data_IF_801883978827
#
_entry.id   IF_801883978827
#
_cell.length_a   1.000
_cell.length_b   1.000
_cell.length_c   1.000
_cell.angle_alpha   90.00
_cell.angle_beta   90.00
_cell.angle_gamma   90.00
#
_symmetry.space_group_name_H-M   'P 1'
#
loop_
_entity.id
_entity.type
_entity.pdbx_description
1 polymer ?
#
# COMPACT_ATOMS: atom_id res chain seq x y z
N UNK A 1 -21.24 32.35 -32.64
CA UNK A 1 -20.94 30.89 -31.78
C UNK A 1 -19.96 29.93 -32.09
N UNK A 2 -18.99 30.06 -31.45
CA UNK A 2 -17.48 28.85 -31.84
C UNK A 2 -18.03 27.36 -31.70
N UNK A 3 -18.16 26.79 -32.39
CA UNK A 3 -18.18 24.92 -32.33
C UNK A 3 -16.70 24.87 -31.94
N UNK A 4 -16.71 24.29 -30.69
CA UNK A 4 -15.86 23.44 -30.20
C UNK A 4 -15.30 22.81 -30.99
N UNK A 5 -13.84 22.27 -31.50
CA UNK A 5 -13.13 21.10 -32.55
C UNK A 5 -13.66 19.82 -31.47
N UNK A 6 -14.35 19.12 -31.77
CA UNK A 6 -14.56 17.62 -31.35
C UNK A 6 -13.42 17.16 -31.06
N UNK A 7 -12.73 16.41 -29.58
CA UNK A 7 -11.00 15.96 -29.48
C UNK A 7 -11.51 14.34 -30.35
N UNK A 8 -10.16 14.25 -30.97
CA UNK A 8 -9.94 12.64 -31.05
C UNK A 8 -10.22 11.65 -29.92
N UNK A 9 -9.97 10.57 -30.68
CA UNK A 9 -9.92 9.55 -28.89
C UNK A 9 -8.62 9.81 -28.70
N UNK A 10 -7.50 9.69 -29.51
CA UNK A 10 -6.27 9.66 -29.51
C UNK A 10 -5.79 10.91 -28.17
N UNK A 11 -6.26 12.08 -28.30
CA UNK A 11 -6.76 13.68 -27.56
C UNK A 11 -7.00 13.51 -26.25
N UNK A 12 -7.80 12.34 -26.12
CA UNK A 12 -9.16 12.25 -24.66
C UNK A 12 -7.85 11.20 -23.95
N UNK A 13 -7.28 10.35 -25.14
CA UNK A 13 -6.66 9.37 -23.94
C UNK A 13 -5.60 9.95 -22.91
N UNK A 14 -4.93 10.80 -24.27
CA UNK A 14 -3.44 11.65 -24.06
C UNK A 14 -4.00 12.42 -22.54
N UNK A 15 -4.98 13.85 -22.52
CA UNK A 15 -5.38 14.38 -21.32
C UNK A 15 -5.75 13.61 -20.44
N UNK A 16 -6.58 12.21 -20.27
CA UNK A 16 -6.73 11.23 -19.37
C UNK A 16 -5.47 10.95 -18.63
N UNK A 17 -4.47 10.52 -19.56
CA UNK A 17 -3.08 9.72 -18.90
C UNK A 17 -2.39 11.62 -18.31
N UNK A 18 -2.38 12.08 -18.94
CA UNK A 18 -1.84 13.61 -18.25
C UNK A 18 -2.31 13.81 -17.01
N UNK A 19 -3.70 14.16 -16.74
CA UNK A 19 -4.35 14.21 -15.44
C UNK A 19 -3.93 13.17 -14.60
N UNK A 20 -3.87 12.05 -14.54
CA UNK A 20 -3.86 10.65 -14.01
C UNK A 20 -2.11 10.76 -13.47
N UNK A 21 -1.21 11.20 -14.45
CA UNK A 21 0.20 11.42 -14.09
C UNK A 21 0.03 12.74 -13.05
N UNK A 22 -0.22 13.84 -13.45
CA UNK A 22 -0.78 15.37 -12.37
C UNK A 22 -0.91 14.76 -10.77
N UNK A 23 -1.73 14.15 -11.06
CA UNK A 23 -2.17 13.56 -9.54
C UNK A 23 -1.13 12.85 -8.78
N UNK A 24 -0.52 11.71 -9.35
CA UNK A 24 0.19 10.40 -8.63
C UNK A 24 1.58 11.87 -8.55
N UNK A 25 2.30 12.57 -9.56
CA UNK A 25 3.21 13.38 -9.56
C UNK A 25 2.80 14.31 -8.12
N UNK A 26 1.90 14.93 -8.19
CA UNK A 26 1.68 15.43 -6.85
C UNK A 26 1.59 14.78 -5.17
N UNK A 27 0.85 13.90 -4.98
CA UNK A 27 0.93 12.62 -4.45
C UNK A 27 2.66 12.52 -4.16
N UNK A 28 3.19 11.65 -5.20
CA UNK A 28 4.54 11.94 -4.66
C UNK A 28 5.62 13.36 -4.77
N UNK A 29 4.67 14.30 -4.41
CA UNK A 29 5.87 15.69 -4.01
C UNK A 29 5.62 15.94 -2.96
N UNK A 30 4.70 15.08 -2.27
CA UNK A 30 4.49 15.26 -0.76
C UNK A 30 5.36 14.91 -0.31
N UNK A 31 5.74 15.80 1.07
CA UNK A 31 6.62 15.21 2.22
C UNK A 31 6.65 14.24 3.07
N UNK A 32 5.17 14.45 3.44
CA UNK A 32 4.31 13.77 4.39
C UNK A 32 2.88 13.06 4.38
N UNK A 33 2.48 12.42 3.33
CA UNK A 33 1.03 12.02 3.12
C UNK A 33 0.34 11.98 4.24
N UNK A 34 0.59 11.37 5.41
CA UNK A 34 -0.22 11.17 6.72
C UNK A 34 -0.37 12.90 8.02
N UNK A 35 1.18 13.77 7.21
CA UNK A 35 0.35 15.05 8.04
C UNK A 35 -0.37 15.76 8.07
N UNK A 36 -1.61 15.50 6.97
CA UNK A 36 -3.33 15.87 6.97
C UNK A 36 -4.02 14.98 7.88
N UNK A 37 -3.59 14.10 8.56
CA UNK A 37 -4.52 13.21 9.09
C UNK A 37 -3.98 12.89 10.64
N UNK A 38 -4.22 13.71 11.35
CA UNK A 38 -3.72 13.70 13.10
C UNK A 38 -4.20 12.54 13.29
N UNK A 39 -5.42 12.06 13.49
CA UNK A 39 -6.36 10.83 13.90
C UNK A 39 -5.09 9.56 13.56
N UNK A 40 -4.18 9.87 12.45
CA UNK A 40 -3.62 8.71 12.48
C UNK A 40 -1.82 8.29 12.67
N UNK A 41 -1.56 9.60 13.60
CA UNK A 41 -0.68 9.41 14.26
C UNK A 41 -0.24 8.76 15.60
N UNK A 42 -1.71 8.31 16.01
CA UNK A 42 -1.45 7.50 17.35
C UNK A 42 -2.95 6.55 17.07
N UNK A 43 -2.31 5.39 17.60
CA UNK A 43 -3.18 4.10 17.98
C UNK A 43 -3.03 3.85 19.65
N UNK A 44 -4.33 3.79 20.27
CA UNK A 44 -4.06 3.18 21.61
C UNK A 44 -4.65 1.66 21.59
N UNK A 45 -4.07 0.61 22.24
CA UNK A 45 -4.28 -0.74 22.73
C UNK A 45 -5.46 -0.73 22.92
N UNK A 46 -5.99 -2.09 23.08
CA UNK A 46 -6.69 -2.37 24.44
C UNK A 46 -6.17 -2.43 25.65
N UNK A 47 -4.96 -2.86 25.81
CA UNK A 47 -3.74 -3.13 27.11
C UNK A 47 -2.99 -1.67 27.15
N UNK A 48 -3.73 -0.70 26.86
CA UNK A 48 -2.80 1.27 26.96
C UNK A 48 -1.93 1.20 26.35
N UNK A 49 -1.40 0.55 25.80
CA UNK A 49 -0.06 0.52 25.08
C UNK A 49 -0.08 2.01 24.11
N UNK A 50 0.31 2.76 23.74
CA UNK A 50 0.32 3.81 22.53
C UNK A 50 1.52 3.74 22.00
N UNK A 51 0.92 3.43 20.43
CA UNK A 51 1.80 3.24 19.60
C UNK A 51 1.65 4.34 18.39
N UNK A 52 2.79 4.42 17.98
CA UNK A 52 3.06 6.19 16.95
C UNK A 52 3.10 5.38 16.08
N UNK A 53 2.80 5.97 14.78
CA UNK A 53 2.40 6.04 13.81
C UNK A 53 3.15 7.42 12.58
N UNK A 54 4.49 6.95 11.87
CA UNK A 54 4.81 7.75 10.66
C UNK A 54 5.01 7.63 9.27
N UNK A 55 4.82 8.39 8.92
CA UNK A 55 5.08 8.27 7.18
C UNK A 55 6.48 8.91 6.98
N UNK A 56 7.06 8.08 5.95
CA UNK A 56 8.78 9.02 5.50
C UNK A 56 8.47 7.52 4.01
N UNK A 57 9.36 8.39 3.25
CA UNK A 57 10.21 7.84 1.78
C UNK A 57 11.21 6.65 2.67
N UNK A 58 11.12 5.73 1.67
CA UNK A 58 12.57 5.33 1.75
C UNK A 58 13.43 5.35 1.38
N UNK A 59 13.97 6.33 1.01
CA UNK A 59 15.23 7.09 0.96
C UNK A 59 15.57 7.99 2.02
N UNK A 60 14.95 7.98 3.03
CA UNK A 60 14.21 9.23 4.02
C UNK A 60 14.48 8.13 5.24
N UNK A 61 14.54 6.94 5.18
CA UNK A 61 14.61 5.94 6.15
C UNK A 61 15.74 5.62 7.18
N UNK A 62 15.78 5.93 8.36
CA UNK A 62 16.48 5.68 9.25
C UNK A 62 17.39 4.29 8.43
N UNK A 63 18.87 3.87 8.70
CA UNK A 63 19.44 2.33 8.46
C UNK A 63 18.79 1.61 9.65
N UNK A 64 18.45 1.79 11.17
CA UNK A 64 17.57 0.63 12.04
C UNK A 64 16.57 0.48 11.76
N UNK A 65 15.80 1.61 10.81
CA UNK A 65 14.30 1.01 10.48
C UNK A 65 14.53 0.05 9.22
N UNK A 66 15.35 0.39 8.03
CA UNK A 66 15.27 -0.68 6.88
C UNK A 66 15.83 -1.60 7.34
N UNK A 67 17.18 -1.98 7.94
CA UNK A 67 17.52 -3.27 8.99
C UNK A 67 16.25 -3.95 9.44
N UNK A 68 15.52 -3.41 9.78
CA UNK A 68 14.66 -3.96 10.45
C UNK A 68 13.58 -4.30 10.03
N UNK A 69 12.88 -3.50 8.56
CA UNK A 69 12.03 -3.90 7.29
C UNK A 69 12.40 -5.06 7.24
N UNK A 70 13.25 -5.21 6.38
CA UNK A 70 13.94 -6.44 5.84
C UNK A 70 14.18 -7.59 6.35
N UNK A 71 14.38 -8.06 7.79
CA UNK A 71 14.42 -8.65 9.03
C UNK A 71 13.05 -9.13 8.76
N UNK A 72 11.95 -8.05 9.26
CA UNK A 72 10.82 -8.51 9.43
C UNK A 72 9.98 -9.42 8.07
N UNK A 73 10.24 -8.61 7.05
CA UNK A 73 10.43 -9.30 5.47
C UNK A 73 10.59 -10.54 5.51
N UNK A 74 11.48 -10.91 5.68
CA UNK A 74 12.31 -12.20 5.65
C UNK A 74 12.06 -13.27 6.59
N UNK A 75 11.34 -13.10 7.98
CA UNK A 75 10.25 -14.15 8.94
C UNK A 75 9.33 -13.68 8.77
N UNK A 76 8.74 -13.11 8.11
CA UNK A 76 7.23 -13.37 7.75
C UNK A 76 6.57 -13.70 6.65
N UNK A 77 7.65 -13.32 5.12
CA UNK A 77 7.23 -13.89 3.50
C UNK A 77 8.00 -14.39 2.90
N UNK A 78 9.38 -14.81 3.20
CA UNK A 78 10.39 -15.17 2.51
C UNK A 78 9.59 -17.05 2.40
N UNK A 79 9.12 -17.41 3.19
CA UNK A 79 8.74 -19.05 3.11
C UNK A 79 6.99 -18.74 1.96
N UNK A 80 6.49 -18.04 1.80
CA UNK A 80 5.53 -17.59 0.92
C UNK A 80 6.20 -17.62 0.00
N UNK A 81 6.66 -16.64 -0.55
CA UNK A 81 7.51 -16.58 -1.85
C UNK A 81 8.06 -17.61 -2.49
N UNK A 82 9.09 -18.07 -1.51
CA UNK A 82 10.00 -20.13 -1.64
C UNK A 82 8.18 -20.88 -2.40
N UNK A 83 6.90 -20.29 -2.06
CA UNK A 83 6.24 -21.79 -2.32
C UNK A 83 5.39 -20.98 -3.22
N UNK A 84 5.98 -19.69 -3.67
CA UNK A 84 5.32 -19.29 -5.32
C UNK A 84 6.03 -19.42 -6.01
N UNK A 85 5.62 -19.10 -7.29
CA UNK A 85 6.28 -19.07 -8.91
C UNK A 85 7.06 -18.05 -8.94
N UNK A 86 6.71 -16.84 -7.85
CA UNK A 86 8.21 -15.68 -8.25
C UNK A 86 9.41 -16.08 -6.93
N UNK A 87 9.35 -17.49 -6.16
CA UNK A 87 10.69 -17.11 -5.80
C UNK A 87 10.99 -16.57 -4.41
N UNK A 88 11.95 -16.75 -4.06
CA UNK A 88 12.39 -15.13 -3.15
C UNK A 88 13.86 -15.41 -3.34
N UNK A 89 13.80 -13.53 -3.70
CA UNK A 89 15.05 -13.09 -4.55
C UNK A 89 15.78 -12.23 -3.09
N UNK A 90 16.50 -12.20 -1.71
CA UNK A 90 16.56 -11.25 -1.30
C UNK A 90 17.15 -10.11 -1.36
N UNK A 91 18.36 -9.72 -2.53
CA UNK A 91 18.58 -8.68 -3.55
C UNK A 91 17.50 -7.78 -3.80
N UNK A 92 16.72 -8.66 -4.48
CA UNK A 92 15.39 -7.83 -5.54
C UNK A 92 14.69 -7.49 -5.06
N UNK A 93 14.30 -8.11 -3.45
CA UNK A 93 13.26 -7.33 -2.42
C UNK A 93 13.90 -6.38 -1.64
N UNK A 94 15.20 -6.36 -1.35
CA UNK A 94 15.68 -4.89 -0.60
C UNK A 94 15.48 -3.78 -1.83
N UNK A 95 16.02 -3.89 -3.37
CA UNK A 95 15.40 -2.85 -4.34
C UNK A 95 14.26 -2.57 -3.82
N UNK A 96 13.22 -3.35 -4.59
CA UNK A 96 11.74 -2.95 -4.87
C UNK A 96 11.52 -2.18 -3.40
N UNK A 97 12.21 -2.75 -1.62
CA UNK A 97 11.73 -1.79 -0.88
C UNK A 97 12.43 -0.65 -0.91
N UNK A 98 13.66 0.04 -0.99
CA UNK A 98 14.28 1.03 -1.47
C UNK A 98 14.23 1.43 -2.39
N UNK A 99 13.26 1.30 -3.46
CA UNK A 99 12.88 2.27 -5.02
C UNK A 99 12.94 3.65 -4.47
N UNK A 100 12.72 4.40 -5.14
CA UNK A 100 12.70 6.03 -5.49
C UNK A 100 11.16 6.61 -4.62
N UNK A 101 9.81 5.56 -5.16
CA UNK A 101 8.89 6.01 -5.26
C UNK A 101 8.37 5.44 -4.11
N UNK A 102 9.12 4.65 -3.09
CA UNK A 102 8.79 3.88 -1.77
C UNK A 102 8.04 4.80 -0.88
N UNK A 103 7.30 4.36 -0.21
CA UNK A 103 6.95 4.86 1.15
C UNK A 103 6.78 4.03 2.39
N UNK A 104 6.98 3.98 3.63
CA UNK A 104 6.78 3.69 4.50
C UNK A 104 6.03 4.34 5.73
N UNK A 105 5.24 3.27 6.06
CA UNK A 105 4.02 3.59 7.13
C UNK A 105 4.14 2.47 8.37
N UNK A 106 5.56 3.47 8.90
CA UNK A 106 5.56 2.72 10.54
C UNK A 106 5.28 2.87 11.50
N UNK A 107 4.73 1.87 12.59
CA UNK A 107 4.33 1.75 13.92
C UNK A 107 5.43 1.25 15.16
N UNK A 108 5.72 2.11 16.26
CA UNK A 108 6.57 1.93 16.72
C UNK A 108 5.91 2.49 18.25
N UNK A 109 6.63 1.61 18.93
CA UNK A 109 6.38 1.98 20.77
C UNK A 109 7.56 1.68 21.21
N UNK A 110 7.96 2.50 22.49
CA UNK A 110 8.80 2.91 22.96
C UNK A 110 10.17 2.63 22.15
N UNK A 111 10.25 3.37 21.12
CA UNK A 111 11.46 3.03 20.43
C UNK A 111 11.89 1.33 19.31
N UNK A 112 10.38 0.65 19.96
CA UNK A 112 10.62 -1.04 18.65
C UNK A 112 9.61 -0.42 17.62
N UNK A 113 10.14 -0.72 16.93
CA UNK A 113 9.23 -0.51 15.62
C UNK A 113 8.42 -2.41 15.84
N UNK A 114 6.97 -2.44 15.35
CA UNK A 114 6.04 -3.32 15.45
C UNK A 114 5.23 -3.43 14.36
N UNK A 115 4.97 -2.30 13.68
CA UNK A 115 4.72 -2.92 12.12
C UNK A 115 5.07 -1.65 11.17
N UNK A 116 4.79 -2.16 9.83
CA UNK A 116 5.19 -1.30 8.61
C UNK A 116 4.21 -1.22 7.55
N UNK A 117 3.76 -0.69 6.53
CA UNK A 117 3.46 -0.56 5.06
C UNK A 117 4.55 -0.03 4.40
N UNK A 118 4.67 -0.84 3.46
CA UNK A 118 5.34 -0.53 1.90
C UNK A 118 4.04 -0.05 1.08
N UNK A 119 4.11 1.23 0.83
CA UNK A 119 3.03 1.71 -0.62
C UNK A 119 3.77 2.37 -1.12
N UNK A 120 2.80 2.77 -2.76
CA UNK A 120 3.52 3.86 -3.57
C UNK A 120 2.14 4.27 -3.83
N UNK A 121 2.17 5.60 -4.55
CA UNK A 121 1.13 6.31 -5.45
C UNK A 121 1.63 5.79 -6.74
N UNK A 122 0.84 5.52 -7.27
CA UNK A 122 1.37 4.94 -9.15
C UNK A 122 -0.29 4.73 -9.75
N UNK A 123 -0.35 4.59 -10.76
CA UNK A 123 -1.19 3.94 -12.36
C UNK A 123 -0.72 3.07 -12.39
N UNK A 124 -2.26 2.12 -11.67
CA UNK A 124 -2.09 0.68 -12.22
C UNK A 124 -3.57 0.43 -13.05
N UNK A 125 -3.17 0.07 -14.64
CA UNK A 125 -4.01 -0.88 -15.36
C UNK A 125 -4.89 0.79 -15.64
N UNK A 126 -4.05 2.07 -15.91
CA UNK A 126 -4.90 3.23 -16.23
C UNK A 126 -5.89 3.25 -14.80
N UNK A 127 -5.81 3.59 -13.82
CA UNK A 127 -6.42 3.95 -12.89
C UNK A 127 -5.44 4.30 -11.86
N UNK A 128 -5.84 5.51 -11.36
CA UNK A 128 -4.79 6.50 -10.29
C UNK A 128 -5.11 5.54 -8.95
N UNK A 129 -4.03 5.06 -8.51
CA UNK A 129 -4.14 3.87 -6.54
C UNK A 129 -2.86 4.55 -6.00
N UNK A 130 -3.44 3.91 -4.88
CA UNK A 130 -2.52 3.61 -3.91
C UNK A 130 -2.57 2.11 -3.36
N UNK A 131 -0.97 1.85 -4.06
CA UNK A 131 -0.81 0.21 -4.30
C UNK A 131 -0.28 -0.26 -2.73
N UNK A 132 -0.54 -0.95 -1.86
CA UNK A 132 0.08 -1.59 -0.90
C UNK A 132 1.09 -2.73 -1.29
N UNK A 133 1.83 -2.56 -1.06
CA UNK A 133 3.22 -3.43 -1.43
C UNK A 133 3.17 -4.97 -0.31
N UNK A 134 3.20 -4.28 0.89
CA UNK A 134 3.09 -4.75 2.27
C UNK A 134 2.73 -4.27 3.00
N UNK A 135 2.47 -5.07 3.72
CA UNK A 135 1.50 -5.05 5.57
C UNK A 135 2.22 -5.99 6.33
N UNK A 136 3.37 -5.81 7.39
CA UNK A 136 3.87 -6.05 8.15
C UNK A 136 3.61 -6.18 9.55
N UNK A 137 3.30 -7.25 10.57
CA UNK A 137 3.42 -6.52 11.80
C UNK A 137 3.70 -8.04 12.70
N UNK A 138 5.01 -7.19 13.85
CA UNK A 138 5.31 -8.24 14.37
C UNK A 138 4.09 -9.06 15.17
N UNK A 139 4.80 -9.94 15.78
CA UNK A 139 4.03 -11.04 16.34
C UNK A 139 3.17 -10.70 17.67
N UNK A 140 4.11 -10.48 18.43
CA UNK A 140 3.20 -9.46 19.67
C UNK A 140 2.15 -8.20 19.43
N UNK A 141 2.17 -7.71 18.14
CA UNK A 141 0.74 -6.91 17.86
C UNK A 141 0.01 -7.02 17.29
N UNK A 142 0.31 -8.43 16.40
CA UNK A 142 -1.13 -9.21 15.57
C UNK A 142 -2.04 -9.42 16.43
N UNK A 143 -3.50 -9.33 15.76
CA UNK A 143 -4.78 -9.43 16.36
C UNK A 143 -5.37 -8.03 17.23
N UNK A 144 -4.97 -7.25 16.99
CA UNK A 144 -4.96 -5.82 18.52
C UNK A 144 -5.92 -4.75 17.58
N UNK A 145 -5.72 -4.88 16.34
CA UNK A 145 -6.39 -4.09 15.46
C UNK A 145 -5.27 -3.08 14.86
N UNK A 146 -4.22 -3.10 14.81
CA UNK A 146 -3.27 -2.01 14.36
C UNK A 146 -3.23 -2.38 12.54
N UNK A 147 -3.27 -3.67 12.50
CA UNK A 147 -3.13 -3.83 10.83
C UNK A 147 -4.26 -3.16 10.35
N UNK A 148 -5.97 -3.11 10.61
CA UNK A 148 -6.65 -2.51 10.29
C UNK A 148 -6.78 -0.31 10.51
N UNK A 149 -5.97 -0.42 11.30
CA UNK A 149 -5.47 1.24 11.73
C UNK A 149 -4.84 1.76 10.69
N UNK A 150 -3.26 1.04 10.31
CA UNK A 150 -2.96 0.97 9.38
C UNK A 150 -3.16 0.96 8.07
N UNK A 151 -4.13 -0.05 7.56
CA UNK A 151 -4.90 0.25 6.24
C UNK A 151 -6.18 1.25 6.04
N UNK A 152 -6.24 1.55 7.27
CA UNK A 152 -7.11 3.08 7.10
C UNK A 152 -6.67 4.10 6.85
N UNK A 153 -5.20 4.54 7.84
CA UNK A 153 -4.63 5.32 6.99
C UNK A 153 -4.31 5.16 5.74
N UNK A 154 -3.81 3.98 4.98
CA UNK A 154 -3.65 4.30 3.61
C UNK A 154 -4.88 4.80 3.16
N UNK A 155 -6.13 4.14 3.14
CA UNK A 155 -6.99 4.38 2.50
C UNK A 155 -7.51 5.94 2.58
N UNK A 156 -7.03 6.62 3.59
CA UNK A 156 -7.35 8.20 3.81
C UNK A 156 -6.67 9.03 3.35
N UNK A 157 -5.11 8.58 3.23
CA UNK A 157 -4.04 9.17 2.55
C UNK A 157 -4.20 8.98 0.92
N UNK A 158 -4.84 7.76 -0.09
CA UNK A 158 -5.17 7.83 -1.11
C UNK A 158 -6.26 8.88 -1.40
N UNK A 159 -7.51 8.67 -0.48
CA UNK A 159 -8.59 9.81 -1.04
C UNK A 159 -8.11 11.07 -0.40
N UNK A 160 -7.38 11.56 0.55
CA UNK A 160 -7.03 12.68 0.46
C UNK A 160 -6.02 13.16 -0.84
N UNK A 161 -5.27 12.34 -1.58
CA UNK A 161 -4.60 12.41 -3.04
C UNK A 161 -5.52 12.04 -3.93
N UNK A 162 -6.34 11.87 -3.87
CA UNK A 162 -7.33 11.67 -5.05
C UNK A 162 -7.25 10.60 -5.89
N UNK A 163 -6.63 9.70 -5.39
CA UNK A 163 -6.45 8.03 -5.93
C UNK A 163 -8.23 7.32 -5.89
N UNK A 164 -8.47 6.39 -6.99
CA UNK A 164 -9.44 6.19 -7.03
C UNK A 164 -9.83 4.47 -6.17
N UNK A 165 -8.85 4.46 -5.77
CA UNK A 165 -8.82 2.65 -5.06
C UNK A 165 -7.43 2.32 -4.52
N UNK A 166 -7.24 1.47 -3.57
CA UNK A 166 -6.28 1.50 -2.59
C UNK A 166 -6.37 -0.53 -3.11
N UNK A 167 -5.16 -0.43 -3.90
CA UNK A 167 -4.50 -2.25 -4.37
C UNK A 167 -3.55 -2.63 -3.49
N UNK A 168 -3.98 -4.23 -3.84
CA UNK A 168 -2.73 -5.27 -2.83
C UNK A 168 -2.92 -6.27 -3.73
N UNK A 169 -1.76 -6.94 -3.47
CA UNK A 169 -1.83 -8.41 -4.01
C UNK A 169 -1.42 -9.59 -3.00
N UNK A 170 -2.16 -10.66 -2.66
CA UNK A 170 -2.25 -11.45 -1.97
C UNK A 170 -1.90 -12.65 -2.70
N UNK A 171 -1.26 -13.77 -1.67
CA UNK A 171 -1.09 -14.94 -2.22
C UNK A 171 -1.85 -15.71 -1.62
N UNK A 172 -2.48 -16.80 -2.66
CA UNK A 172 -3.72 -17.65 -2.58
C UNK A 172 -3.31 -18.37 -1.55
N UNK A 173 -2.26 -18.73 -1.03
CA UNK A 173 -1.86 -20.11 0.27
C UNK A 173 -1.53 -19.05 1.34
N UNK A 174 -2.04 -17.98 1.64
CA UNK A 174 -1.96 -16.45 2.70
C UNK A 174 -3.61 -16.54 3.35
N UNK A 175 -4.63 -17.61 3.61
CA UNK A 175 -6.12 -17.30 3.85
C UNK A 175 -5.84 -16.16 5.31
N UNK A 176 -5.16 -16.16 6.19
CA UNK A 176 -5.20 -15.17 7.08
C UNK A 176 -5.04 -14.09 6.76
N UNK A 177 -4.46 -13.94 5.87
CA UNK A 177 -4.49 -12.44 4.95
C UNK A 177 -5.58 -11.92 3.88
N UNK A 178 -6.02 -13.01 3.26
CA UNK A 178 -7.21 -13.25 2.77
C UNK A 178 -8.47 -12.46 3.08
N UNK A 179 -8.69 -13.28 4.09
CA UNK A 179 -9.83 -13.15 5.38
C UNK A 179 -9.92 -11.69 5.68
N UNK A 180 -8.87 -11.26 6.09
CA UNK A 180 -8.33 -9.69 6.79
C UNK A 180 -9.03 -8.53 5.88
N UNK A 181 -8.34 -8.92 4.78
CA UNK A 181 -8.35 -7.91 3.97
C UNK A 181 -10.10 -8.01 3.26
N UNK A 182 -10.93 -9.17 3.25
CA UNK A 182 -12.49 -9.08 2.67
C UNK A 182 -12.97 -8.12 3.99
N UNK A 183 -12.77 -9.13 5.46
CA UNK A 183 -13.19 -8.39 6.36
C UNK A 183 -13.37 -6.70 6.66
N UNK A 184 -12.13 -6.30 5.68
CA UNK A 184 -11.69 -4.57 5.50
C UNK A 184 -12.82 -4.28 4.30
N UNK A 185 -13.72 -4.82 3.52
CA UNK A 185 -14.98 -4.71 2.48
C UNK A 185 -13.45 -5.03 1.34
N UNK A 186 -12.25 -4.80 1.04
CA UNK A 186 -11.50 -5.36 0.04
C UNK A 186 -12.20 -6.47 -0.69
N UNK A 187 -12.21 -5.96 -2.22
CA UNK A 187 -12.99 -7.46 -3.11
C UNK A 187 -11.77 -7.66 -3.97
N UNK A 188 -12.44 -8.96 -5.37
CA UNK A 188 -11.63 -8.83 -6.29
C UNK A 188 -11.35 -7.68 -7.13
N UNK A 189 -10.29 -7.24 -7.49
CA UNK A 189 -9.88 -6.52 -8.53
C UNK A 189 -10.17 -6.98 -9.83
N UNK A 190 -10.53 -6.16 -10.87
CA UNK A 190 -11.08 -6.29 -12.06
C UNK A 190 -9.37 -6.26 -12.81
N UNK A 191 -8.29 -6.63 -12.11
CA UNK A 191 -7.16 -6.48 -12.61
C UNK A 191 -6.53 -8.18 -12.29
N UNK A 192 -7.16 -8.79 -11.26
CA UNK A 192 -6.70 -9.86 -10.85
C UNK A 192 -6.68 -10.96 -11.49
N UNK A 193 -5.93 -11.88 -12.06
CA UNK A 193 -5.94 -13.35 -12.72
C UNK A 193 -7.25 -13.80 -12.56
N UNK A 194 -8.07 -14.24 -13.48
CA UNK A 194 -8.78 -15.75 -13.42
C UNK A 194 -8.60 -16.66 -12.39
N UNK A 195 -9.92 -17.47 -12.24
CA UNK A 195 -9.51 -19.02 -11.31
C UNK A 195 -9.06 -19.76 -12.18
N UNK A 196 -9.58 -19.53 -13.87
CA UNK A 196 -8.66 -20.81 -14.32
C UNK A 196 -7.32 -20.55 -15.05
N UNK A 197 -6.64 -19.24 -14.30
CA UNK A 197 -4.82 -19.27 -14.74
C UNK A 197 -4.28 -19.96 -14.05
N UNK A 198 -5.21 -20.41 -12.40
CA UNK A 198 -4.16 -21.11 -11.61
C UNK A 198 -3.22 -20.39 -11.04
N UNK A 199 -3.14 -18.98 -10.74
CA UNK A 199 -2.16 -18.37 -10.13
C UNK A 199 -2.02 -18.40 -8.98
N UNK A 200 -0.78 -18.35 -7.72
CA UNK A 200 -0.61 -18.69 -6.15
C UNK A 200 -1.19 -17.17 -5.87
N UNK A 201 -1.21 -16.71 -6.47
CA UNK A 201 -1.77 -15.00 -6.02
C UNK A 201 -3.18 -14.33 -6.61
N UNK A 202 -3.65 -13.31 -5.84
CA UNK A 202 -4.91 -12.30 -6.32
C UNK A 202 -5.00 -11.11 -6.28
N UNK A 203 -5.19 -10.25 -6.61
CA UNK A 203 -5.14 -8.80 -6.42
C UNK A 203 -6.30 -8.24 -6.28
N UNK A 204 -6.93 -7.50 -5.09
CA UNK A 204 -7.45 -6.91 -4.27
C UNK A 204 -7.77 -5.56 -4.41
N UNK A 205 -8.77 -4.93 -4.13
CA UNK A 205 -9.12 -3.30 -4.02
C UNK A 205 -10.29 -3.24 -3.39
N UNK A 206 -10.07 -1.47 -3.15
CA UNK A 206 -11.22 -1.28 -2.14
C UNK A 206 -11.20 0.32 -2.77
N UNK A 207 -12.41 0.34 -3.44
CA UNK A 207 -12.43 1.86 -4.30
C UNK A 207 -13.16 3.12 -2.86
N UNK A 208 -11.92 4.03 -3.27
CA UNK A 208 -12.26 5.08 -2.58
C UNK A 208 -13.66 5.56 -3.06
N UNK A 209 -14.58 5.57 -2.26
CA UNK A 209 -16.06 6.30 -2.71
C UNK A 209 -15.80 7.68 -2.51
N UNK A 210 -15.95 8.63 -3.72
CA UNK A 210 -15.91 9.76 -3.04
C UNK A 210 -17.62 9.75 -2.94
N UNK A 211 -17.71 10.31 -1.83
CA UNK A 211 -18.98 10.74 -1.39
C UNK A 211 -19.42 11.58 -2.05
#
# INVERSE_FOLDING_TARGET
>A
MQRKARKTRRQILAEKTAAQLLLVNKANALMDPLITLPEFHRYVTKDDDVIRVTCTRAKDAQPECLSWIFDIMERNVKDMYKRSSWGWDATEKQAELTEETAWYLVASCDDKFLGFSHFRFDIDHGDVVLYCYELQLEPSIRRKGLGRFMISALESMACQNQMQKVVLTVFAHNPTAIQFFFALGYKLDHTSPPASAKLDYMILSKQNLRG
#
